data_IF_741660645715
#
_entry.id   IF_741660645715
#
_cell.length_a   1.000
_cell.length_b   1.000
_cell.length_c   1.000
_cell.angle_alpha   90.00
_cell.angle_beta   90.00
_cell.angle_gamma   90.00
#
_symmetry.space_group_name_H-M   'P 1'
#
loop_
_entity.id
_entity.type
_entity.pdbx_description
1 polymer ?
#
# COMPACT_ATOMS: atom_id res chain seq x y z
N UNK A 1 -6.80 -0.93 -2.58
CA UNK A 1 -7.41 -0.90 -4.28
C UNK A 1 -8.31 -2.10 -4.58
N UNK A 2 -8.22 -3.13 -3.94
CA UNK A 2 -9.23 -4.18 -4.44
C UNK A 2 -10.22 -4.36 -2.92
N UNK A 3 -9.81 -3.93 -1.92
CA UNK A 3 -10.97 -4.03 -0.47
C UNK A 3 -11.60 -2.82 -0.32
N UNK A 4 -10.95 -1.66 -1.06
CA UNK A 4 -11.84 -0.07 -0.58
C UNK A 4 -12.35 0.55 -1.87
N UNK A 5 -11.83 0.57 -3.31
CA UNK A 5 -12.59 0.94 -4.51
C UNK A 5 -13.05 -0.11 -5.54
N UNK A 6 -12.25 -1.13 -5.54
CA UNK A 6 -12.74 -1.81 -6.65
C UNK A 6 -12.83 -3.47 -6.27
N UNK A 7 -14.63 -3.64 -6.29
CA UNK A 7 -14.60 -4.73 -6.21
C UNK A 7 -13.75 -6.21 -6.38
N UNK A 8 -13.84 -6.20 -8.05
CA UNK A 8 -13.09 -7.06 -9.04
C UNK A 8 -11.90 -6.75 -9.56
N UNK A 9 -10.54 -5.75 -8.53
CA UNK A 9 -9.36 -5.70 -8.70
C UNK A 9 -8.53 -6.85 -8.23
N UNK A 10 -7.43 -6.84 -8.46
CA UNK A 10 -6.02 -7.35 -8.09
C UNK A 10 -6.01 -7.45 -6.58
N UNK A 11 -5.49 -8.81 -6.31
CA UNK A 11 -4.90 -8.50 -4.41
C UNK A 11 -3.91 -7.82 -4.60
N UNK A 12 -3.31 -7.02 -3.80
CA UNK A 12 -1.95 -6.61 -3.67
C UNK A 12 -1.96 -7.23 -1.69
N UNK A 13 -0.83 -7.76 -1.62
CA UNK A 13 -0.36 -9.03 -0.75
C UNK A 13 0.29 -7.77 0.54
N UNK A 14 1.22 -6.44 0.27
CA UNK A 14 1.53 -5.62 0.95
C UNK A 14 0.27 -4.11 1.42
N UNK A 15 0.34 -3.61 2.33
CA UNK A 15 -0.57 -2.10 2.83
C UNK A 15 0.68 -1.13 3.18
N UNK A 16 0.47 -0.19 2.44
CA UNK A 16 1.04 0.95 2.01
C UNK A 16 0.21 1.87 2.90
N UNK A 17 0.64 2.52 3.46
CA UNK A 17 0.12 3.65 4.53
C UNK A 17 1.28 4.85 4.79
N UNK A 18 0.48 6.11 4.71
CA UNK A 18 1.35 7.14 4.96
C UNK A 18 0.63 7.87 6.38
N UNK A 19 1.90 8.00 7.15
CA UNK A 19 1.78 8.89 8.65
C UNK A 19 1.58 10.52 8.14
N UNK A 20 -0.15 10.92 8.49
CA UNK A 20 0.43 12.31 7.94
C UNK A 20 -0.12 13.42 8.91
N UNK A 21 0.25 12.47 10.55
CA UNK A 21 0.48 13.66 11.78
C UNK A 21 2.29 13.27 11.95
N UNK A 22 2.81 14.07 11.86
CA UNK A 22 4.16 14.29 12.08
C UNK A 22 4.70 14.07 13.57
N UNK A 23 3.90 14.43 14.42
CA UNK A 23 4.07 13.94 15.93
C UNK A 23 4.10 12.43 16.08
N UNK A 24 3.47 11.79 15.13
CA UNK A 24 2.92 9.83 15.46
C UNK A 24 4.09 9.22 15.14
N UNK A 25 4.95 8.78 15.43
CA UNK A 25 6.12 7.69 16.14
C UNK A 25 5.15 6.54 16.52
N UNK A 26 5.59 5.56 14.99
CA UNK A 26 4.91 4.23 15.01
C UNK A 26 5.91 3.34 15.63
N UNK A 27 5.51 2.55 16.52
CA UNK A 27 6.26 2.02 17.67
C UNK A 27 5.62 0.17 17.57
N UNK A 28 6.67 -0.89 17.92
CA UNK A 28 6.41 -2.49 17.60
C UNK A 28 5.36 -2.30 18.48
N UNK A 29 4.82 -1.72 19.74
CA UNK A 29 3.77 -2.29 20.45
C UNK A 29 2.32 -1.91 19.58
N UNK A 30 2.37 -0.76 18.80
CA UNK A 30 1.55 -0.53 17.64
C UNK A 30 0.66 -1.82 17.16
N UNK A 31 1.79 -2.06 16.56
CA UNK A 31 1.22 -3.15 15.28
C UNK A 31 0.76 -4.43 16.82
N UNK A 32 1.81 -4.76 17.60
CA UNK A 32 1.50 -5.78 18.30
C UNK A 32 -0.06 -6.04 19.16
N UNK A 33 -0.33 -4.74 19.46
CA UNK A 33 -1.84 -4.36 19.79
C UNK A 33 -2.48 -4.91 18.61
N UNK A 34 -2.55 -4.65 17.51
CA UNK A 34 -3.43 -4.94 16.47
C UNK A 34 -3.49 -6.48 16.59
N UNK A 35 -2.38 -6.40 16.26
CA UNK A 35 -2.04 -8.47 15.98
C UNK A 35 -2.77 -9.43 16.85
N UNK A 36 -2.67 -8.51 17.97
CA UNK A 36 -3.21 -9.16 19.21
C UNK A 36 -5.32 -9.26 19.66
N UNK A 37 -5.52 -7.87 19.24
CA UNK A 37 -6.70 -7.83 18.72
C UNK A 37 -7.63 -9.18 17.74
N UNK A 38 -6.91 -8.61 16.62
CA UNK A 38 -7.18 -9.33 15.32
C UNK A 38 -6.80 -11.15 15.84
N UNK A 39 -5.92 -11.15 16.95
CA UNK A 39 -6.24 -12.72 16.99
C UNK A 39 -6.97 -12.91 18.19
N UNK A 40 -7.42 -12.09 19.17
CA UNK A 40 -8.65 -12.38 19.79
C UNK A 40 -9.93 -12.89 19.01
N UNK A 41 -10.18 -11.56 18.15
CA UNK A 41 -11.41 -11.64 17.36
C UNK A 41 -11.93 -13.10 16.42
N UNK A 42 -10.61 -13.23 15.69
CA UNK A 42 -10.56 -14.25 14.39
C UNK A 42 -10.20 -15.59 15.09
N UNK A 43 -9.46 -15.71 15.98
CA UNK A 43 -8.05 -17.00 16.47
C UNK A 43 -6.99 -17.03 15.68
N UNK A 44 -6.77 -16.22 14.57
CA UNK A 44 -5.75 -15.93 13.74
C UNK A 44 -4.41 -15.59 14.23
N UNK A 45 -3.33 -16.57 14.63
CA UNK A 45 -2.45 -16.44 15.36
C UNK A 45 -1.32 -15.00 14.18
N UNK A 46 -1.00 -14.21 15.17
CA UNK A 46 0.07 -13.14 14.18
C UNK A 46 1.56 -13.40 14.83
N UNK A 47 2.59 -13.17 14.07
CA UNK A 47 4.04 -12.54 15.05
C UNK A 47 4.48 -11.56 14.28
N UNK A 48 4.87 -10.55 14.50
CA UNK A 48 6.08 -9.53 13.89
C UNK A 48 7.34 -10.28 13.85
N UNK A 49 7.93 -10.65 12.40
CA UNK A 49 8.95 -11.05 12.25
C UNK A 49 10.29 -9.59 11.80
N UNK A 50 9.68 -8.30 11.80
CA UNK A 50 10.88 -7.77 11.57
C UNK A 50 9.85 -6.19 11.38
N UNK A 51 10.45 -5.35 12.39
CA UNK A 51 9.89 -3.86 12.12
C UNK A 51 11.59 -2.87 12.29
N UNK A 52 11.79 -2.36 10.80
CA UNK A 52 13.09 -2.24 10.52
C UNK A 52 12.46 -0.60 10.28
N UNK A 53 13.34 0.62 10.96
CA UNK A 53 13.24 2.20 10.39
C UNK A 53 13.70 2.12 9.05
N UNK A 54 13.19 2.74 8.40
CA UNK A 54 13.41 3.55 7.07
C UNK A 54 14.35 4.79 7.20
N UNK A 55 15.42 4.92 6.32
CA UNK A 55 16.00 6.23 6.19
C UNK A 55 16.49 6.43 4.42
N UNK A 56 15.91 7.61 4.34
CA UNK A 56 16.79 8.09 2.90
C UNK A 56 17.24 9.29 3.17
N UNK A 57 18.70 9.61 2.76
CA UNK A 57 19.84 10.11 2.84
C UNK A 57 19.76 10.62 4.36
N UNK A 58 20.43 9.90 5.57
CA UNK A 58 20.61 9.39 6.47
C UNK A 58 19.28 10.43 7.78
N UNK A 59 18.19 10.67 6.90
CA UNK A 59 16.49 10.80 7.34
C UNK A 59 15.58 9.98 7.82
N UNK A 60 14.97 9.91 8.88
CA UNK A 60 14.45 8.81 9.23
C UNK A 60 13.00 9.47 7.61
N UNK A 61 12.29 8.44 7.67
CA UNK A 61 11.83 8.60 6.74
C UNK A 61 10.03 7.68 6.62
N UNK A 62 10.17 6.64 7.46
CA UNK A 62 9.51 5.85 8.09
C UNK A 62 9.35 4.30 8.74
N UNK A 63 8.63 3.08 8.24
CA UNK A 63 9.21 2.13 9.09
C UNK A 63 8.76 0.78 7.58
N UNK A 64 9.42 -0.52 7.93
CA UNK A 64 8.85 -1.37 6.83
C UNK A 64 8.78 -2.50 8.08
N UNK A 65 7.28 -2.93 8.20
CA UNK A 65 7.22 -3.89 8.64
C UNK A 65 6.81 -5.33 8.62
N UNK A 66 7.31 -6.39 8.55
CA UNK A 66 6.54 -7.45 8.09
C UNK A 66 5.74 -8.47 9.40
N UNK A 67 4.63 -8.68 9.18
CA UNK A 67 4.01 -9.58 9.58
C UNK A 67 3.81 -11.32 9.45
N UNK A 68 4.31 -11.83 10.14
CA UNK A 68 3.59 -13.52 9.88
C UNK A 68 2.17 -13.69 10.24
N UNK A 69 1.18 -14.60 9.32
CA UNK A 69 0.16 -14.99 10.01
C UNK A 69 -0.14 -16.17 9.90
N UNK A 70 -0.66 -17.26 10.73
CA UNK A 70 -1.00 -18.55 10.74
C UNK A 70 -2.55 -18.80 11.00
N UNK A 71 -3.33 -18.40 9.64
CA UNK A 71 -4.33 -19.01 9.33
C UNK A 71 -4.86 -20.60 9.30
N UNK A 72 -6.02 -20.58 9.06
CA UNK A 72 -6.76 -22.12 9.36
C UNK A 72 -6.08 -23.45 8.23
N UNK A 73 -5.00 -22.95 7.38
CA UNK A 73 -4.39 -24.28 6.51
C UNK A 73 -3.15 -24.68 6.99
N UNK A 74 -3.23 -25.27 8.40
CA UNK A 74 -2.01 -25.78 9.23
C UNK A 74 -2.54 -27.06 9.93
N UNK A 75 -1.24 -27.89 10.00
CA UNK A 75 -1.55 -28.93 10.68
C UNK A 75 -2.29 -28.72 11.65
N UNK A 76 -3.65 -29.50 12.37
CA UNK A 76 -4.13 -29.13 13.74
C UNK A 76 -3.27 -29.56 15.04
N UNK A 77 -2.13 -30.16 14.58
CA UNK A 77 -1.62 -30.68 15.92
C UNK A 77 -0.11 -29.79 15.76
N UNK A 78 -0.06 -29.08 15.34
CA UNK A 78 1.51 -27.83 14.65
C UNK A 78 1.81 -26.70 15.58
N UNK A 79 2.10 -26.31 16.65
CA UNK A 79 2.40 -24.93 16.94
C UNK A 79 3.32 -23.93 15.71
N UNK A 80 2.37 -22.86 15.63
CA UNK A 80 2.99 -21.98 14.86
C UNK A 80 4.14 -21.54 14.92
N UNK A 81 5.11 -22.34 13.21
CA UNK A 81 6.39 -21.87 13.17
C UNK A 81 6.86 -20.66 12.99
N UNK A 82 6.80 -20.02 13.85
CA UNK A 82 6.83 -18.60 13.83
C UNK A 82 7.97 -18.34 13.47
N UNK A 83 9.18 -17.50 12.53
CA UNK A 83 10.94 -17.46 11.86
C UNK A 83 10.61 -17.17 10.41
N UNK A 84 11.88 -17.98 10.25
CA UNK A 84 12.68 -17.63 8.91
C UNK A 84 11.91 -18.69 8.09
N UNK A 85 11.13 -19.28 8.29
CA UNK A 85 10.25 -20.27 7.63
C UNK A 85 8.74 -20.03 7.49
N UNK A 86 8.13 -19.11 8.05
CA UNK A 86 6.90 -18.61 7.54
C UNK A 86 6.89 -18.24 6.40
N UNK A 87 5.91 -19.04 5.86
CA UNK A 87 5.66 -18.64 4.28
C UNK A 87 4.83 -17.90 4.08
N UNK A 88 3.73 -17.20 4.64
CA UNK A 88 2.75 -16.53 4.48
C UNK A 88 2.70 -15.28 5.17
N UNK A 89 2.84 -14.17 4.67
CA UNK A 89 3.56 -11.99 5.23
C UNK A 89 2.69 -11.41 4.75
N UNK A 90 2.24 -10.45 5.76
CA UNK A 90 2.56 -9.52 5.41
C UNK A 90 2.84 -8.25 4.93
N UNK A 91 3.52 -7.54 4.16
CA UNK A 91 4.45 -6.41 4.11
C UNK A 91 3.49 -5.42 4.74
N UNK A 92 4.16 -4.21 5.69
CA UNK A 92 3.45 -3.40 5.87
C UNK A 92 4.80 -2.18 5.36
N UNK A 93 4.51 -1.61 4.70
CA UNK A 93 5.31 0.20 4.71
C UNK A 93 4.15 1.45 5.26
N UNK A 94 4.86 1.88 6.33
CA UNK A 94 4.69 3.46 6.78
C UNK A 94 5.46 4.24 6.36
N UNK A 95 4.96 5.17 5.71
CA UNK A 95 5.54 6.50 5.23
C UNK A 95 5.39 7.94 6.02
N UNK A 96 6.25 8.67 6.25
CA UNK A 96 5.75 10.00 6.70
C UNK A 96 6.43 11.56 5.98
N UNK A 97 7.43 10.60 4.80
CA UNK A 97 7.91 11.58 3.83
C UNK A 97 7.13 11.65 2.67
N UNK A 98 5.98 10.99 2.68
CA UNK A 98 4.52 11.50 1.24
C UNK A 98 3.92 12.68 1.73
N UNK A 99 3.78 13.74 0.03
CA UNK A 99 3.06 14.41 0.24
C UNK A 99 1.50 14.24 -0.11
N UNK A 100 1.14 14.05 0.82
CA UNK A 100 -0.88 13.57 1.09
C UNK A 100 -1.44 15.29 0.10
N UNK A 101 -2.11 15.38 -1.34
CA UNK A 101 -2.37 16.52 -1.77
C UNK A 101 -3.94 16.70 -1.83
N UNK A 102 -4.33 15.73 -1.59
CA UNK A 102 -5.70 15.29 -1.81
C UNK A 102 -6.63 14.82 -0.12
N UNK A 103 -7.62 15.33 0.31
CA UNK A 103 -8.39 14.73 1.50
C UNK A 103 -8.75 13.61 1.35
N UNK A 104 -8.90 12.90 2.34
CA UNK A 104 -8.93 11.69 2.78
C UNK A 104 -10.38 11.21 2.85
N UNK A 105 -10.71 10.06 1.41
CA UNK A 105 -12.16 9.39 1.42
C UNK A 105 -12.12 8.39 2.32
N UNK A 106 -12.63 8.72 3.19
CA UNK A 106 -12.89 7.51 4.32
C UNK A 106 -14.37 6.29 3.36
N UNK A 107 -13.78 5.12 3.11
CA UNK A 107 -14.53 4.36 2.28
C UNK A 107 -14.56 2.60 3.37
N UNK A 108 -15.53 2.18 2.79
CA UNK A 108 -15.96 1.19 3.40
C UNK A 108 -14.83 -0.06 3.09
N UNK A 109 -14.68 -1.10 3.78
CA UNK A 109 -14.15 -2.25 3.32
C UNK A 109 -15.18 -2.81 2.75
N UNK A 110 -14.77 -3.35 1.04
CA UNK A 110 -15.51 -4.66 1.01
C UNK A 110 -14.55 -6.20 1.19
N UNK A 111 -15.80 -7.11 2.04
CA UNK A 111 -15.97 -7.76 2.63
C UNK A 111 -16.45 -9.30 1.95
N UNK A 112 -15.93 -9.92 1.13
CA UNK A 112 -17.04 -10.81 0.71
C UNK A 112 -16.71 -12.30 1.28
N UNK A 113 -16.43 -12.48 2.77
CA UNK A 113 -16.59 -13.66 3.08
C UNK A 113 -17.53 -13.24 4.23
N UNK A 114 -18.28 -15.01 4.75
CA UNK A 114 -19.32 -15.14 5.87
C UNK A 114 -19.43 -14.75 6.92
N UNK A 115 -18.10 -14.10 7.90
CA UNK A 115 -17.53 -12.89 8.61
C UNK A 115 -18.21 -11.24 8.26
N UNK A 116 -18.86 -11.28 7.48
CA UNK A 116 -18.73 -9.92 7.20
C UNK A 116 -19.68 -8.85 7.49
N UNK A 117 -20.37 -9.74 9.14
CA UNK A 117 -21.24 -8.88 9.97
C UNK A 117 -20.19 -8.88 10.95
N UNK A 118 -19.18 -9.08 11.23
CA UNK A 118 -17.67 -9.05 12.20
C UNK A 118 -16.98 -7.41 11.48
N UNK A 119 -16.63 -7.51 10.27
CA UNK A 119 -15.70 -6.58 10.05
C UNK A 119 -16.67 -5.53 9.16
N UNK A 120 -17.31 -4.61 9.98
CA UNK A 120 -17.97 -3.52 9.10
C UNK A 120 -17.14 -2.13 8.84
N UNK A 121 -15.94 -2.20 9.02
CA UNK A 121 -15.43 -1.07 8.89
C UNK A 121 -15.03 -0.05 7.68
N UNK A 122 -15.26 1.05 8.47
CA UNK A 122 -14.81 1.79 6.90
C UNK A 122 -13.14 2.69 7.43
N UNK A 123 -12.18 3.04 6.29
CA UNK A 123 -10.66 3.43 6.79
C UNK A 123 -10.58 4.76 5.83
N UNK A 124 -9.45 5.61 6.05
CA UNK A 124 -9.40 6.63 5.46
C UNK A 124 -8.71 5.94 4.25
N UNK A 125 -8.48 6.51 2.97
CA UNK A 125 -7.73 5.85 1.86
C UNK A 125 -7.61 7.51 1.28
N UNK A 126 -6.14 6.98 0.73
CA UNK A 126 -5.87 8.54 -0.52
C UNK A 126 -7.24 7.98 -1.61
N UNK A 127 -7.56 9.82 -2.01
CA UNK A 127 -8.67 10.12 -3.21
C UNK A 127 -7.71 9.45 -4.40
N UNK A 128 -8.75 9.20 -5.63
CA UNK A 128 -7.94 8.85 -6.79
C UNK A 128 -6.85 9.33 -7.64
N UNK A 129 -7.28 10.74 -7.42
CA UNK A 129 -6.33 11.46 -8.21
C UNK A 129 -5.27 11.20 -7.17
N UNK A 130 -5.11 11.66 -5.96
CA UNK A 130 -4.01 11.05 -5.61
C UNK A 130 -2.93 9.64 -5.94
N UNK A 131 -4.13 8.57 -6.08
CA UNK A 131 -3.14 7.37 -6.53
C UNK A 131 -2.89 7.48 -7.77
N UNK A 132 -3.81 8.03 -8.75
CA UNK A 132 -3.10 8.01 -10.36
C UNK A 132 -1.58 9.07 -9.87
N UNK A 133 -1.71 9.95 -9.58
CA UNK A 133 -0.62 10.93 -9.24
C UNK A 133 0.67 10.06 -8.54
N UNK A 134 0.47 9.78 -7.72
CA UNK A 134 1.59 8.21 -7.13
C UNK A 134 2.20 7.50 -8.62
N UNK A 135 0.84 6.73 -9.13
CA UNK A 135 1.19 5.85 -10.18
C UNK A 135 2.23 6.45 -10.89
N UNK A 136 1.53 7.35 -11.89
CA UNK A 136 2.47 8.11 -12.92
C UNK A 136 3.95 8.70 -12.31
N UNK A 137 4.34 9.28 -11.05
CA UNK A 137 5.25 9.15 -10.71
C UNK A 137 5.89 8.54 -10.73
N UNK A 138 5.70 7.06 -9.87
CA UNK A 138 6.36 5.75 -10.01
C UNK A 138 6.95 4.60 -11.12
N UNK A 139 5.87 5.16 -12.21
CA UNK A 139 6.59 4.86 -13.59
C UNK A 139 8.01 5.54 -14.18
N UNK A 140 8.05 6.67 -13.74
CA UNK A 140 9.28 7.71 -14.20
C UNK A 140 10.57 7.25 -12.78
N UNK A 141 10.03 7.14 -11.73
CA UNK A 141 11.06 7.39 -10.82
C UNK A 141 12.37 5.78 -10.89
N UNK A 142 11.02 4.61 -11.29
CA UNK A 142 11.84 2.89 -10.95
C UNK A 142 12.73 2.75 -12.16
N UNK A 143 13.56 1.78 -11.97
CA UNK A 143 14.66 1.81 -12.92
C UNK A 143 13.70 0.52 -13.70
N UNK A 144 12.87 -0.24 -13.79
CA UNK A 144 12.45 -1.00 -14.57
C UNK A 144 10.66 -0.76 -14.65
N UNK A 145 10.33 -1.40 -16.09
CA UNK A 145 8.92 -1.16 -16.00
C UNK A 145 8.95 -2.54 -15.16
N UNK A 146 6.97 -1.92 -14.06
CA UNK A 146 6.24 -2.51 -13.74
C UNK A 146 4.82 -2.56 -13.83
N UNK A 147 4.54 -3.96 -15.02
CA UNK A 147 3.51 -3.91 -15.68
C UNK A 147 2.28 -3.97 -14.48
N UNK A 148 2.13 -3.95 -13.40
CA UNK A 148 1.62 -3.99 -12.05
C UNK A 148 0.88 -2.59 -12.70
N UNK A 149 1.97 -1.01 -12.31
CA UNK A 149 1.58 -0.12 -12.19
C UNK A 149 0.83 0.52 -13.36
N UNK A 150 1.37 -0.30 -14.72
CA UNK A 150 0.25 0.37 -16.07
C UNK A 150 -0.82 -0.23 -15.25
N UNK A 151 -1.10 -1.47 -15.51
CA UNK A 151 -2.70 -2.05 -14.90
C UNK A 151 -3.09 -1.27 -14.10
N UNK A 152 -2.67 -0.89 -12.84
CA UNK A 152 -3.44 -0.40 -11.79
C UNK A 152 -4.15 1.21 -12.64
N UNK A 153 -2.81 1.85 -13.55
CA UNK A 153 -3.46 3.14 -13.71
C UNK A 153 -4.79 2.61 -14.77
N UNK A 154 -4.67 1.75 -15.88
CA UNK A 154 -5.72 1.62 -16.57
C UNK A 154 -6.85 1.21 -16.16
N UNK A 155 -6.57 0.16 -14.98
CA UNK A 155 -7.59 -0.35 -14.37
C UNK A 155 -8.60 1.12 -14.05
N UNK A 156 -8.14 2.06 -13.02
CA UNK A 156 -8.72 3.06 -12.53
C UNK A 156 -9.19 3.72 -14.09
N UNK A 157 -8.47 4.35 -14.80
CA UNK A 157 -8.93 4.56 -15.64
C UNK A 157 -10.74 4.22 -16.04
N UNK A 158 -10.49 2.71 -16.37
CA UNK A 158 -11.92 2.01 -17.02
C UNK A 158 -12.85 2.25 -15.94
N UNK A 159 -12.59 2.09 -15.03
CA UNK A 159 -13.85 1.78 -13.78
C UNK A 159 -13.88 3.00 -12.99
N UNK A 160 -13.22 4.34 -13.37
CA UNK A 160 -13.77 5.41 -12.81
C UNK A 160 -13.81 6.38 -13.76
N UNK A 161 -15.71 7.08 -14.00
CA UNK A 161 -15.70 7.76 -14.83
C UNK A 161 -15.36 9.17 -13.84
N UNK A 162 -15.24 10.24 -15.31
CA UNK A 162 -15.20 11.55 -14.78
C UNK A 162 -14.09 11.97 -13.80
N UNK A 163 -12.68 11.58 -14.13
CA UNK A 163 -11.36 11.75 -13.92
C UNK A 163 -10.93 13.30 -13.56
N UNK A 164 -10.94 14.24 -13.22
CA UNK A 164 -10.22 15.66 -13.46
C UNK A 164 -8.64 15.06 -13.81
N UNK A 165 -8.09 14.89 -14.66
CA UNK A 165 -6.48 14.94 -15.37
C UNK A 165 -5.93 16.52 -15.37
N UNK A 166 -6.68 17.49 -14.77
CA UNK A 166 -6.00 18.34 -14.49
C UNK A 166 -5.51 18.48 -13.67
N UNK A 167 -6.42 18.24 -12.43
CA UNK A 167 -5.97 17.92 -10.79
C UNK A 167 -4.94 16.81 -10.61
N UNK A 168 -4.79 15.41 -11.35
CA UNK A 168 -3.88 14.36 -11.62
C UNK A 168 -2.76 14.72 -12.08
N UNK A 169 -2.67 15.40 -13.13
CA UNK A 169 -1.32 16.28 -13.87
C UNK A 169 -0.72 17.42 -12.49
N UNK A 170 -1.65 18.16 -11.85
CA UNK A 170 -0.81 19.41 -11.01
C UNK A 170 -0.25 18.10 -9.85
N UNK A 171 -1.42 17.27 -9.55
CA UNK A 171 -1.13 16.50 -8.45
C UNK A 171 0.88 15.84 -8.48
N UNK A 172 0.82 14.89 -9.68
CA UNK A 172 1.83 14.68 -10.72
C UNK A 172 3.04 15.26 -10.31
N UNK A 173 3.02 16.63 -10.60
CA UNK A 173 3.95 17.60 -11.24
C UNK A 173 4.42 17.57 -9.62
N UNK A 174 3.89 18.70 -8.40
CA UNK A 174 4.10 18.66 -7.08
C UNK A 174 4.95 17.31 -6.75
N UNK A 175 4.48 16.43 -6.88
CA UNK A 175 5.54 15.25 -6.50
C UNK A 175 6.40 14.59 -6.61
N UNK A 176 6.73 15.20 -8.40
CA UNK A 176 7.97 14.50 -8.99
C UNK A 176 8.65 15.58 -8.47
N UNK A 177 8.57 16.96 -8.23
CA UNK A 177 9.25 17.99 -7.64
C UNK A 177 9.55 17.65 -6.03
N UNK A 178 8.77 17.38 -5.46
CA UNK A 178 8.75 16.67 -4.15
C UNK A 178 9.70 15.58 -3.79
N UNK A 179 9.93 14.63 -4.87
CA UNK A 179 10.92 13.74 -5.26
C UNK A 179 12.25 13.84 -6.09
N UNK A 180 12.15 14.46 -6.33
CA UNK A 180 13.41 15.14 -7.38
C UNK A 180 13.36 14.51 -8.46
N UNK A 181 12.08 13.80 -9.16
CA UNK A 181 11.90 13.34 -10.29
C UNK A 181 12.06 14.37 -11.28
N UNK A 182 13.11 14.42 -12.58
CA UNK A 182 13.01 14.71 -13.87
C UNK A 182 11.36 14.02 -14.66
N UNK A 183 10.79 15.03 -15.15
CA UNK A 183 9.68 14.86 -16.55
C UNK A 183 9.81 15.48 -17.34
N UNK A 184 10.29 15.28 -18.60
CA UNK A 184 9.93 16.22 -19.59
C UNK A 184 8.78 16.14 -20.61
N UNK A 185 8.47 15.28 -20.73
CA UNK A 185 7.50 14.65 -22.11
C UNK A 185 7.04 13.24 -21.53
N UNK A 186 6.01 13.02 -22.27
CA UNK A 186 5.14 11.76 -22.30
C UNK A 186 6.28 10.18 -22.45
N UNK A 187 7.22 10.35 -23.04
CA UNK A 187 8.38 9.55 -23.44
C UNK A 187 8.56 8.70 -22.58
N UNK A 188 8.84 9.74 -21.37
CA UNK A 188 9.60 9.26 -20.07
C UNK A 188 8.95 8.45 -19.31
N UNK A 189 7.68 8.39 -19.94
CA UNK A 189 6.83 6.67 -19.11
C UNK A 189 6.62 5.59 -20.24
N UNK A 190 7.28 5.90 -20.94
CA UNK A 190 7.59 4.67 -21.93
C UNK A 190 8.96 4.32 -22.61
N UNK A 191 9.84 4.67 -21.90
CA UNK A 191 11.24 4.23 -21.76
C UNK A 191 11.83 2.74 -22.39
N UNK A 192 12.13 2.59 -23.84
CA UNK A 192 12.24 1.20 -24.37
C UNK A 192 12.94 0.51 -23.63
N UNK A 193 14.19 1.05 -22.70
CA UNK A 193 14.92 0.07 -21.43
C UNK A 193 14.24 -0.81 -20.93
N UNK A 194 13.16 -0.18 -20.42
CA UNK A 194 12.18 -0.53 -19.16
C UNK A 194 10.99 -1.37 -19.49
N UNK A 195 10.39 -1.35 -20.91
CA UNK A 195 9.81 -1.87 -21.35
C UNK A 195 10.54 -3.39 -21.84
N UNK A 196 11.42 -3.97 -22.51
CA UNK A 196 11.90 -4.68 -22.47
C UNK A 196 12.47 -5.36 -21.22
N UNK A 197 12.15 -5.05 -20.14
CA UNK A 197 12.28 -5.90 -19.15
C UNK A 197 11.01 -6.48 -18.61
N UNK A 198 9.72 -6.50 -19.03
CA UNK A 198 9.08 -6.69 -18.79
C UNK A 198 8.42 -8.00 -18.84
#
# INVERSE_FOLDING_TARGET
MKKCYFENYRFSEDIDTTIVNPEFELKRKHIQQVCDQVTEISGIAFRILSFKPVRFNDRPVGWDVEVCFWGANHERNRLPVFGKHCHIKIGCEFRFNEQVLFDQNTRRIFHFYSDVELIQSSIPCYDVHEKLAEKLRALIQRNRGEARDYFDIWYIMENIDHINWQDVKNAFLKKCAHKNVSFTNSDDFFQPRRIKQV
#
